data_IF_126014900994
#
_entry.id   IF_126014900994
#
_cell.length_a   1.000
_cell.length_b   1.000
_cell.length_c   1.000
_cell.angle_alpha   90.00
_cell.angle_beta   90.00
_cell.angle_gamma   90.00
#
_symmetry.space_group_name_H-M   'P 1'
#
loop_
_entity.id
_entity.type
_entity.pdbx_description
1 polymer ?
#
# COMPACT_ATOMS: atom_id res chain seq x y z
N UNK A 1 7.61 -1.50 -18.47
CA UNK A 1 8.35 -2.70 -18.13
C UNK A 1 7.50 -3.83 -17.73
N UNK A 2 6.49 -3.05 -16.75
CA UNK A 2 5.96 -4.12 -16.33
C UNK A 2 4.82 -4.52 -17.08
N UNK A 3 4.28 -3.98 -18.51
CA UNK A 3 3.33 -4.33 -18.92
C UNK A 3 4.11 -5.58 -20.04
N UNK A 4 5.71 -5.55 -20.51
CA UNK A 4 6.46 -6.09 -21.17
C UNK A 4 6.82 -7.66 -20.59
N UNK A 5 6.44 -7.47 -19.07
CA UNK A 5 7.25 -8.75 -17.97
C UNK A 5 5.67 -9.37 -17.90
N UNK A 6 4.46 -9.01 -18.14
CA UNK A 6 3.37 -9.56 -18.21
C UNK A 6 2.47 -9.01 -16.62
N UNK A 7 3.34 -8.03 -16.17
CA UNK A 7 3.02 -8.05 -14.30
C UNK A 7 1.99 -6.96 -14.12
N UNK A 8 1.62 -6.66 -12.93
CA UNK A 8 1.35 -5.13 -12.58
C UNK A 8 2.46 -3.60 -12.34
N UNK A 9 1.68 -2.50 -12.10
CA UNK A 9 2.16 -1.91 -11.35
C UNK A 9 1.65 -1.06 -10.36
N UNK A 10 2.01 -0.39 -9.56
CA UNK A 10 1.42 0.54 -8.29
C UNK A 10 1.46 1.81 -8.69
N UNK A 11 0.26 2.92 -8.38
CA UNK A 11 0.61 4.28 -8.46
C UNK A 11 1.66 4.62 -7.03
N UNK A 12 1.79 3.84 -6.93
CA UNK A 12 2.61 4.30 -5.16
C UNK A 12 1.82 5.40 -4.51
N UNK A 13 2.60 6.46 -3.66
CA UNK A 13 2.31 7.42 -3.00
C UNK A 13 1.74 8.81 -3.87
N UNK A 14 0.38 8.92 -3.82
CA UNK A 14 0.20 10.28 -4.67
C UNK A 14 -0.73 10.68 -5.63
N UNK A 15 -1.32 9.34 -5.95
CA UNK A 15 -2.71 9.67 -7.18
C UNK A 15 -1.98 9.30 -8.73
N UNK A 16 -2.74 9.26 -9.18
CA UNK A 16 -2.35 8.86 -10.90
C UNK A 16 -1.77 9.83 -11.91
N UNK A 17 -1.34 9.31 -12.49
CA UNK A 17 -0.62 10.15 -14.04
C UNK A 17 -1.05 9.29 -15.24
N UNK A 18 -1.88 10.03 -15.67
CA UNK A 18 -2.41 9.53 -17.34
C UNK A 18 -1.43 8.78 -18.16
N UNK A 19 0.03 8.87 -18.21
CA UNK A 19 0.38 7.94 -18.90
C UNK A 19 0.99 6.82 -18.09
N UNK A 20 1.03 6.77 -16.59
CA UNK A 20 1.70 5.85 -16.25
C UNK A 20 0.42 4.29 -16.16
N UNK A 21 -1.00 5.03 -16.08
CA UNK A 21 -2.36 4.25 -16.64
C UNK A 21 -2.21 3.95 -17.99
N UNK A 22 -1.77 4.62 -18.84
CA UNK A 22 -2.04 4.59 -20.66
C UNK A 22 -0.71 3.22 -20.62
N UNK A 23 0.35 3.44 -19.91
CA UNK A 23 1.26 2.16 -20.26
C UNK A 23 1.59 1.01 -19.14
N UNK A 24 0.23 1.00 -18.89
CA UNK A 24 -0.10 -0.74 -17.38
C UNK A 24 -1.31 -0.76 -18.29
N UNK A 25 -0.79 -2.62 -18.29
CA UNK A 25 -1.72 -3.25 -18.84
C UNK A 25 -2.81 -3.87 -17.38
N UNK A 26 -1.84 -3.44 -16.19
CA UNK A 26 -2.26 -4.18 -14.38
C UNK A 26 -1.78 -2.96 -13.84
N UNK A 27 -2.66 -2.28 -13.55
CA UNK A 27 -2.36 -1.00 -12.73
C UNK A 27 -3.42 -0.95 -11.33
N UNK A 28 -2.22 -1.27 -10.04
CA UNK A 28 -3.12 -0.86 -8.82
C UNK A 28 -2.85 0.56 -8.24
N UNK A 29 -4.65 1.25 -8.04
CA UNK A 29 -4.41 2.33 -7.18
C UNK A 29 -4.60 2.52 -5.76
N UNK A 30 -3.23 2.76 -5.40
CA UNK A 30 -2.45 3.00 -3.90
C UNK A 30 -3.60 4.58 -3.11
N UNK A 31 -4.35 3.62 -2.16
CA UNK A 31 -5.11 4.66 -1.16
C UNK A 31 -3.96 4.69 0.27
N UNK A 32 -3.63 5.65 0.16
CA UNK A 32 -2.61 6.07 1.17
C UNK A 32 -3.13 7.09 2.35
N UNK A 33 -2.70 6.91 3.53
CA UNK A 33 -3.09 7.83 4.84
C UNK A 33 -3.40 9.51 4.42
N UNK A 34 -2.64 9.76 3.66
CA UNK A 34 -2.78 11.53 3.19
C UNK A 34 -3.94 11.34 2.45
N UNK A 35 -4.26 10.61 1.73
CA UNK A 35 -5.08 10.43 0.41
C UNK A 35 -4.95 11.29 -0.86
N UNK A 36 -3.32 11.44 -0.93
CA UNK A 36 -3.40 12.97 -1.92
C UNK A 36 -3.54 11.86 -3.14
N UNK A 37 -4.31 13.05 -4.15
CA UNK A 37 -4.73 12.63 -5.50
C UNK A 37 -5.90 11.47 -5.81
N UNK A 38 -6.26 10.83 -4.69
CA UNK A 38 -7.00 9.60 -4.50
C UNK A 38 -8.43 9.96 -4.68
N UNK A 39 -9.19 9.39 -5.90
CA UNK A 39 -10.46 10.07 -6.16
C UNK A 39 -11.63 9.21 -6.72
N UNK A 40 -12.52 8.99 -6.57
CA UNK A 40 -13.76 7.92 -7.59
C UNK A 40 -13.34 7.42 -9.41
N UNK A 41 -12.59 8.97 -9.45
CA UNK A 41 -12.76 8.84 -11.02
C UNK A 41 -11.92 8.39 -11.81
N UNK A 42 -10.40 8.11 -10.62
CA UNK A 42 -9.45 7.45 -11.07
C UNK A 42 -9.24 5.94 -10.23
N UNK A 43 -10.32 5.68 -9.22
CA UNK A 43 -10.27 4.92 -9.16
C UNK A 43 -10.90 3.75 -9.75
N UNK A 44 -12.27 3.75 -10.63
CA UNK A 44 -12.91 3.07 -11.63
C UNK A 44 -12.05 2.69 -12.81
N UNK A 45 -10.92 3.50 -12.72
CA UNK A 45 -9.76 3.12 -13.99
C UNK A 45 -8.70 2.24 -13.75
N UNK A 46 -8.81 1.65 -12.05
CA UNK A 46 -8.01 0.57 -11.55
C UNK A 46 -7.77 -0.74 -12.09
N UNK A 47 -7.52 -1.34 -12.22
CA UNK A 47 -7.35 -2.90 -12.05
C UNK A 47 -7.28 -3.50 -10.88
N UNK A 48 -6.87 -2.78 -9.49
CA UNK A 48 -7.37 -2.95 -8.07
C UNK A 48 -6.59 -2.02 -7.37
N UNK A 49 -7.04 -2.17 -6.06
CA UNK A 49 -6.58 -0.76 -4.87
C UNK A 49 -6.06 -1.42 -4.12
N UNK A 50 -4.77 -0.88 -3.56
CA UNK A 50 -4.36 -1.09 -2.69
C UNK A 50 -4.28 -0.34 -1.33
N UNK A 51 -4.26 -0.69 -0.56
CA UNK A 51 -4.92 0.52 1.25
C UNK A 51 -3.24 0.06 1.37
N UNK A 52 -2.05 1.38 1.79
CA UNK A 52 -0.89 1.00 2.40
C UNK A 52 -1.57 1.28 3.39
N UNK A 53 -0.65 0.42 4.44
CA UNK A 53 -0.64 0.77 5.96
C UNK A 53 0.74 0.92 6.62
N UNK A 54 1.43 0.36 5.69
CA UNK A 54 2.91 0.93 5.71
C UNK A 54 4.09 0.52 4.98
N UNK A 55 5.51 0.34 4.90
CA UNK A 55 6.57 -0.20 4.40
C UNK A 55 7.31 -0.78 5.29
N UNK A 56 8.27 -1.37 5.39
CA UNK A 56 8.85 -2.48 6.15
C UNK A 56 10.14 -1.72 6.76
N UNK A 57 10.77 -0.81 6.48
CA UNK A 57 11.42 -0.01 6.33
C UNK A 57 11.30 1.19 7.67
N UNK A 58 10.22 1.36 7.99
CA UNK A 58 9.88 2.98 8.22
C UNK A 58 8.64 2.01 9.40
N UNK A 59 8.32 1.36 9.58
CA UNK A 59 6.77 0.85 10.06
C UNK A 59 6.15 1.77 11.02
N UNK A 60 4.69 2.06 11.10
CA UNK A 60 4.04 3.15 11.19
C UNK A 60 4.43 4.37 11.05
N UNK A 61 5.36 4.75 10.03
CA UNK A 61 5.13 6.26 9.62
C UNK A 61 4.58 6.53 8.19
N UNK A 62 4.40 7.34 7.83
CA UNK A 62 3.38 7.82 6.19
C UNK A 62 5.18 8.37 5.56
N UNK A 63 4.57 8.54 4.27
CA UNK A 63 5.37 9.16 3.52
C UNK A 63 6.04 10.72 3.78
N UNK A 64 7.10 10.88 3.13
CA UNK A 64 7.43 12.75 3.61
C UNK A 64 8.25 13.10 2.05
N UNK A 65 7.76 14.03 1.61
CA UNK A 65 8.32 14.54 0.20
C UNK A 65 8.86 16.26 0.29
N UNK A 66 10.05 16.21 0.80
CA UNK A 66 10.85 18.27 1.04
C UNK A 66 9.92 19.02 -0.28
N UNK A 67 9.47 20.17 0.23
CA UNK A 67 9.12 20.99 -0.65
C UNK A 67 9.67 21.23 -2.32
N UNK A 68 11.08 21.21 -1.93
CA UNK A 68 12.06 21.40 -3.44
C UNK A 68 11.97 20.55 -4.26
N UNK A 69 11.23 19.10 -3.94
CA UNK A 69 11.24 17.82 -4.34
C UNK A 69 9.79 17.94 -5.02
N UNK A 70 8.93 18.70 -4.87
CA UNK A 70 7.32 18.74 -5.19
C UNK A 70 7.43 19.77 -6.47
N UNK A 71 7.51 19.07 -7.59
CA UNK A 71 7.34 19.61 -9.06
C UNK A 71 6.02 19.95 -9.27
N UNK A 72 5.64 21.16 -10.24
CA UNK A 72 4.42 21.28 -10.58
C UNK A 72 3.81 19.58 -10.98
N UNK A 73 3.95 18.78 -11.74
CA UNK A 73 3.69 17.77 -11.51
C UNK A 73 3.21 16.95 -10.75
N UNK A 74 4.37 16.70 -10.00
CA UNK A 74 4.13 16.24 -8.47
C UNK A 74 2.96 16.90 -7.81
N UNK A 75 2.71 18.26 -7.94
CA UNK A 75 1.42 19.17 -6.88
C UNK A 75 0.77 18.75 -7.60
N UNK A 76 0.53 18.76 -9.24
CA UNK A 76 -1.02 18.05 -9.72
C UNK A 76 -1.24 16.64 -9.52
N UNK A 77 -0.70 16.16 -9.79
CA UNK A 77 -0.86 14.30 -9.30
C UNK A 77 -1.69 14.40 -8.09
N UNK A 78 -1.00 14.92 -6.97
CA UNK A 78 -1.32 14.87 -5.41
C UNK A 78 -2.33 15.76 -5.37
N UNK A 79 -2.67 16.92 -6.27
CA UNK A 79 -3.58 17.80 -6.08
C UNK A 79 -3.63 18.46 -4.76
N UNK A 80 -2.15 19.30 -4.79
CA UNK A 80 -1.53 20.50 -3.09
C UNK A 80 -0.41 21.18 -4.15
N UNK A 81 -0.14 22.02 -3.48
CA UNK A 81 0.20 22.80 -3.58
C UNK A 81 2.19 22.70 -4.18
N UNK A 82 2.59 23.62 -5.25
CA UNK A 82 4.16 22.88 -5.57
C UNK A 82 4.71 23.59 -4.24
N UNK A 83 6.05 23.29 -4.35
CA UNK A 83 6.96 23.74 -3.14
C UNK A 83 7.05 23.43 -1.65
N UNK A 84 5.74 22.91 -1.65
CA UNK A 84 5.36 22.55 -0.02
C UNK A 84 5.64 21.49 0.72
N UNK A 85 6.57 21.18 1.50
CA UNK A 85 6.51 19.96 1.99
C UNK A 85 5.10 19.47 2.55
N UNK A 86 5.19 17.91 1.36
CA UNK A 86 3.99 16.85 1.99
C UNK A 86 4.51 15.60 2.73
N UNK A 87 3.76 15.63 3.91
CA UNK A 87 3.68 14.82 4.80
C UNK A 87 2.61 13.52 4.93
N UNK A 88 2.12 12.30 4.65
CA UNK A 88 1.10 11.52 5.48
C UNK A 88 1.81 11.12 6.51
N UNK A 89 0.55 11.48 7.33
CA UNK A 89 -0.22 10.80 8.40
C UNK A 89 0.60 9.39 8.83
N UNK A 90 0.75 8.80 9.88
CA UNK A 90 1.07 7.28 10.70
C UNK A 90 -0.27 6.79 10.13
N UNK A 91 -1.67 7.01 10.42
CA UNK A 91 -3.05 6.44 10.31
C UNK A 91 -4.17 6.86 9.52
N UNK A 92 -4.46 6.04 8.69
CA UNK A 92 -5.85 6.51 7.91
C UNK A 92 -6.38 7.50 8.62
N UNK A 93 -7.26 9.07 8.04
CA UNK A 93 -8.25 9.51 8.62
C UNK A 93 -9.16 8.81 8.96
N UNK A 94 -9.97 7.90 8.26
CA UNK A 94 -11.46 7.36 8.12
C UNK A 94 -11.34 5.84 8.97
N UNK A 95 -10.54 4.82 9.26
CA UNK A 95 -10.63 4.20 10.03
C UNK A 95 -9.72 3.82 11.48
N UNK A 96 -9.99 3.48 12.43
CA UNK A 96 -9.21 2.62 13.37
C UNK A 96 -8.78 1.52 13.87
N UNK A 97 -9.75 0.78 12.80
CA UNK A 97 -9.43 -0.82 13.74
C UNK A 97 -9.57 -1.81 12.04
N UNK A 98 -9.69 -3.06 12.26
CA UNK A 98 -10.23 -4.05 11.54
C UNK A 98 -11.42 -3.78 11.01
N UNK A 99 -12.50 -3.73 11.67
CA UNK A 99 -13.80 -3.57 11.60
C UNK A 99 -14.07 -2.35 10.34
N UNK A 100 -13.79 -0.99 10.83
CA UNK A 100 -13.70 0.17 10.13
C UNK A 100 -13.08 0.23 8.65
N UNK A 101 -11.77 -1.09 8.69
CA UNK A 101 -11.32 -1.01 7.75
C UNK A 101 -12.31 -1.99 6.68
N UNK A 102 -12.38 -3.30 7.28
CA UNK A 102 -13.49 -3.91 6.48
C UNK A 102 -14.58 -3.16 5.60
N UNK A 103 -15.64 -2.63 6.74
CA UNK A 103 -16.29 -1.00 6.09
C UNK A 103 -15.54 -0.48 4.87
N UNK A 104 -14.59 0.01 4.70
CA UNK A 104 -14.23 1.05 3.94
C UNK A 104 -13.23 0.03 2.54
N UNK A 105 -12.90 -1.27 2.56
CA UNK A 105 -12.73 -2.13 1.67
C UNK A 105 -14.45 -2.58 0.92
N UNK A 106 -15.54 -2.70 1.68
CA UNK A 106 -16.69 -2.86 1.33
C UNK A 106 -16.93 -1.30 0.50
N UNK A 107 -16.90 -0.34 0.88
CA UNK A 107 -17.23 0.83 -0.01
C UNK A 107 -16.28 0.99 -1.08
N UNK A 108 -14.91 0.78 -1.08
CA UNK A 108 -14.48 0.41 -2.66
C UNK A 108 -14.91 -0.31 -3.56
N UNK A 109 -15.34 -1.83 -3.07
CA UNK A 109 -15.80 -2.64 -3.77
C UNK A 109 -17.30 -2.52 -4.45
N UNK A 110 -18.06 -1.91 -3.30
CA UNK A 110 -19.24 -1.31 -3.96
C UNK A 110 -19.12 0.18 -5.09
N UNK A 111 -18.00 0.83 -4.80
CA UNK A 111 -17.72 1.93 -6.04
C UNK A 111 -17.08 1.55 -7.68
N UNK A 112 -16.77 -0.16 -7.12
CA UNK A 112 -16.04 -0.12 -8.24
C UNK A 112 -16.79 -1.57 -8.80
N UNK A 113 -17.94 -1.63 -8.62
CA UNK A 113 -18.75 -2.76 -8.38
C UNK A 113 -18.24 -4.25 -8.88
N UNK A 114 -17.65 -4.34 -7.71
CA UNK A 114 -16.74 -5.49 -7.03
C UNK A 114 -15.76 -6.14 -8.76
N UNK A 115 -15.81 -4.76 -9.17
CA UNK A 115 -14.71 -5.41 -10.54
C UNK A 115 -12.85 -5.75 -9.93
N UNK A 116 -12.39 -4.95 -8.88
CA UNK A 116 -11.14 -5.06 -8.78
C UNK A 116 -10.49 -5.79 -7.57
N UNK A 117 -10.04 -6.13 -7.59
CA UNK A 117 -9.50 -6.86 -6.09
C UNK A 117 -8.64 -5.92 -5.55
N UNK A 118 -9.14 -6.31 -3.88
CA UNK A 118 -8.13 -5.26 -2.86
C UNK A 118 -7.01 -5.85 -2.19
N UNK A 119 -5.78 -4.94 -1.94
CA UNK A 119 -4.88 -5.64 -1.46
C UNK A 119 -4.81 -4.85 -0.40
N UNK A 120 -3.84 -4.97 0.92
CA UNK A 120 -3.59 -4.96 2.03
C UNK A 120 -2.15 -4.71 2.13
N UNK A 121 -0.90 -3.76 2.12
CA UNK A 121 -0.29 -3.69 2.26
C UNK A 121 0.40 -3.02 3.64
N UNK A 122 1.58 -4.01 4.38
CA UNK A 122 1.78 -3.66 5.78
C UNK A 122 3.70 -4.27 5.60
N UNK A 123 4.00 -3.32 6.31
CA UNK A 123 5.28 -3.25 6.78
C UNK A 123 5.30 -3.94 7.93
N UNK A 124 6.77 -5.14 7.59
CA UNK A 124 6.68 -6.31 8.22
C UNK A 124 7.19 -5.76 10.14
N UNK A 125 6.13 -5.82 10.67
CA UNK A 125 6.77 -5.65 12.48
C UNK A 125 6.19 -6.81 13.60
N UNK A 126 5.17 -7.21 13.62
CA UNK A 126 4.40 -8.15 14.77
C UNK A 126 3.58 -8.69 13.18
N UNK A 127 4.27 -9.11 12.44
CA UNK A 127 3.69 -9.98 11.24
C UNK A 127 2.48 -10.61 11.62
N UNK A 128 2.59 -11.78 11.82
CA UNK A 128 1.17 -12.55 12.67
C UNK A 128 0.06 -12.02 13.16
N UNK A 129 0.12 -11.51 13.73
CA UNK A 129 -0.98 -10.59 14.67
C UNK A 129 -1.49 -9.50 13.49
N UNK A 130 -0.43 -9.17 12.93
CA UNK A 130 -0.89 -8.04 11.76
C UNK A 130 -1.74 -8.77 10.79
N UNK A 131 -1.37 -9.99 10.05
CA UNK A 131 -1.91 -10.13 8.83
C UNK A 131 -3.07 -11.02 10.00
N UNK A 132 -3.34 -11.11 10.94
CA UNK A 132 -4.52 -12.16 11.54
C UNK A 132 -5.60 -11.04 11.75
N UNK A 133 -4.93 -9.68 11.98
CA UNK A 133 -6.12 -8.68 11.75
C UNK A 133 -7.08 -8.06 10.66
N UNK A 134 -5.56 -8.04 9.02
CA UNK A 134 -5.72 -8.11 8.04
C UNK A 134 -6.66 -8.91 7.40
N UNK A 135 -6.50 -9.95 7.77
CA UNK A 135 -7.64 -11.47 7.45
C UNK A 135 -9.41 -11.10 7.65
N UNK A 136 -9.40 -10.58 8.86
CA UNK A 136 -10.58 -10.09 8.98
C UNK A 136 -11.09 -8.67 8.26
N UNK A 137 -10.81 -8.51 7.31
CA UNK A 137 -11.12 -7.42 6.73
C UNK A 137 -11.50 -7.84 5.17
N UNK A 138 -11.46 -9.10 5.20
CA UNK A 138 -11.60 -9.84 4.11
C UNK A 138 -11.09 -9.29 2.78
N UNK A 139 -9.20 -9.02 2.37
CA UNK A 139 -8.74 -8.72 1.16
C UNK A 139 -8.81 -9.58 0.64
N UNK A 140 -8.44 -9.51 -0.96
CA UNK A 140 -8.03 -10.48 -1.85
C UNK A 140 -6.93 -11.02 -1.83
N UNK A 141 -5.79 -10.13 -1.57
CA UNK A 141 -4.56 -10.04 -1.28
C UNK A 141 -3.80 -9.36 -0.02
N UNK A 142 -2.41 -10.19 0.30
CA UNK A 142 -1.73 -9.46 1.62
C UNK A 142 -0.64 -9.09 1.05
N UNK A 143 0.16 -7.77 1.19
CA UNK A 143 1.32 -7.32 1.21
C UNK A 143 2.31 -7.48 1.74
N UNK A 144 3.42 -8.18 2.43
CA UNK A 144 4.31 -7.91 3.07
C UNK A 144 5.53 -7.55 2.94
N UNK A 145 5.90 -6.48 3.56
CA UNK A 145 7.13 -5.68 2.86
C UNK A 145 8.35 -5.74 3.87
N UNK A 146 9.45 -6.26 3.50
CA UNK A 146 10.54 -6.73 4.79
C UNK A 146 11.37 -5.14 5.02
N UNK A 147 11.90 -5.13 6.08
CA UNK A 147 13.13 -4.02 6.50
C UNK A 147 13.90 -3.30 4.96
N UNK A 148 14.57 -4.45 4.73
CA UNK A 148 15.31 -4.94 3.46
C UNK A 148 14.84 -3.88 2.11
N UNK A 149 13.83 -3.54 2.19
CA UNK A 149 13.46 -2.28 0.76
C UNK A 149 13.56 -1.15 0.83
N UNK A 150 14.07 -0.75 2.05
CA UNK A 150 14.84 0.84 1.97
C UNK A 150 13.61 2.25 1.88
N UNK A 151 14.05 3.05 2.21
CA UNK A 151 13.08 4.02 2.11
C UNK A 151 13.68 5.76 1.47
N UNK A 152 13.95 6.26 0.55
CA UNK A 152 13.86 7.43 -0.14
C UNK A 152 14.36 8.47 1.12
N UNK A 153 13.05 8.74 2.12
CA UNK A 153 12.45 9.14 3.01
C UNK A 153 11.92 9.01 4.11
N UNK A 154 12.70 8.62 5.08
CA UNK A 154 12.84 8.57 6.74
C UNK A 154 13.92 8.84 7.45
N UNK A 155 13.39 9.37 8.90
CA UNK A 155 14.00 9.46 10.11
C UNK A 155 14.92 8.14 10.44
N UNK A 156 16.23 8.84 10.68
CA UNK A 156 17.41 7.69 10.97
C UNK A 156 16.94 6.88 11.87
N UNK A 157 16.18 6.70 12.84
CA UNK A 157 16.26 5.91 13.98
C UNK A 157 15.01 5.02 13.32
N UNK A 158 14.07 5.42 12.70
CA UNK A 158 13.06 4.21 11.72
C UNK A 158 14.00 3.26 11.16
N UNK A 159 14.87 4.12 9.61
CA UNK A 159 15.07 3.59 8.83
C UNK A 159 16.12 2.15 9.65
N UNK A 160 16.81 2.52 10.29
CA UNK A 160 18.08 1.46 11.29
C UNK A 160 17.38 0.56 12.21
N UNK A 161 16.09 1.29 12.69
CA UNK A 161 16.04 0.37 14.07
C UNK A 161 14.89 -0.18 14.26
N UNK A 162 13.91 -0.18 13.19
CA UNK A 162 12.60 -0.56 12.81
C UNK A 162 12.35 -1.22 11.85
N UNK A 163 11.35 -2.20 11.83
CA UNK A 163 11.11 -3.62 10.81
C UNK A 163 11.79 -5.25 10.91
N UNK A 164 11.40 -5.93 10.13
CA UNK A 164 11.95 -7.36 10.51
C UNK A 164 12.03 -7.87 9.08
N UNK A 165 13.24 -8.65 9.14
CA UNK A 165 13.70 -9.03 7.76
C UNK A 165 12.52 -9.71 7.18
N UNK A 166 12.69 -9.48 6.00
CA UNK A 166 11.50 -9.81 5.18
C UNK A 166 10.87 -11.39 4.93
N UNK A 167 12.31 -12.42 5.37
CA UNK A 167 12.08 -13.89 5.35
C UNK A 167 11.63 -14.25 6.27
N UNK A 168 12.02 -13.55 7.28
CA UNK A 168 11.37 -13.60 8.74
C UNK A 168 9.84 -13.61 8.94
N UNK A 169 9.09 -12.68 8.42
CA UNK A 169 8.19 -11.91 7.78
C UNK A 169 6.80 -12.76 7.01
N UNK A 170 7.32 -13.19 5.72
CA UNK A 170 6.94 -13.71 5.81
C UNK A 170 6.31 -15.13 6.14
N UNK A 171 7.19 -16.00 6.64
CA UNK A 171 7.48 -17.21 7.42
C UNK A 171 6.14 -16.89 7.95
N UNK A 172 6.14 -15.79 8.99
CA UNK A 172 5.13 -15.40 9.79
C UNK A 172 3.61 -15.43 9.35
N UNK A 173 3.84 -14.14 8.30
CA UNK A 173 2.27 -14.13 7.12
C UNK A 173 1.59 -15.32 7.06
N UNK A 174 2.50 -16.03 6.11
CA UNK A 174 1.74 -17.51 5.85
C UNK A 174 1.67 -18.73 6.73
N UNK A 175 1.97 -18.21 8.12
CA UNK A 175 1.11 -19.69 9.61
C UNK A 175 0.08 -18.83 9.71
N UNK A 176 -0.07 -17.48 9.51
CA UNK A 176 -1.18 -16.65 10.21
C UNK A 176 -2.13 -16.85 9.29
N UNK A 177 -2.19 -16.91 8.13
CA UNK A 177 -2.88 -17.49 7.13
C UNK A 177 -3.64 -18.61 6.77
N UNK A 178 -2.46 -19.80 7.03
CA UNK A 178 -2.69 -21.08 7.47
C UNK A 178 -3.76 -21.34 8.55
N UNK A 179 -3.73 -20.87 9.95
CA UNK A 179 -4.09 -21.37 10.96
C UNK A 179 -5.54 -20.34 11.00
N UNK A 180 -5.75 -19.63 10.26
CA UNK A 180 -7.13 -19.42 10.03
C UNK A 180 -8.05 -20.47 8.94
N UNK A 181 -7.01 -21.09 7.90
CA UNK A 181 -7.84 -21.40 7.18
C UNK A 181 -8.17 -20.94 6.05
N UNK A 182 -7.34 -19.99 5.95
CA UNK A 182 -7.41 -19.01 4.19
C UNK A 182 -6.24 -18.89 3.42
N UNK A 183 -5.60 -20.15 3.00
CA UNK A 183 -4.60 -20.46 2.60
C UNK A 183 -4.77 -20.11 0.78
N UNK A 184 -5.90 -20.62 0.85
CA UNK A 184 -6.73 -20.52 -0.66
C UNK A 184 -7.38 -19.33 -1.18
N UNK A 185 -7.91 -18.50 -0.50
CA UNK A 185 -9.00 -17.30 -0.64
C UNK A 185 -7.69 -16.21 -0.76
N UNK A 186 -6.69 -16.13 -0.11
CA UNK A 186 -5.80 -15.09 0.05
C UNK A 186 -4.89 -15.20 -0.69
N UNK A 187 -3.63 -14.24 -1.65
CA UNK A 187 -2.75 -14.33 -2.22
C UNK A 187 -1.38 -13.46 -1.44
N UNK A 188 -0.92 -14.24 -1.14
CA UNK A 188 0.58 -13.47 0.01
C UNK A 188 1.61 -12.78 -1.08
N UNK A 189 1.95 -12.01 -0.69
CA UNK A 189 2.32 -11.73 -2.08
C UNK A 189 3.92 -10.58 -0.90
N UNK A 190 4.87 -10.50 -1.41
CA UNK A 190 6.39 -10.34 -0.60
C UNK A 190 7.23 -9.70 -0.90
N UNK A 191 7.68 -8.31 -0.68
CA UNK A 191 9.09 -7.12 -1.37
C UNK A 191 9.65 -6.92 0.11
N UNK A 192 10.74 -6.34 -0.78
CA UNK A 192 11.69 -5.76 0.66
C UNK A 192 13.01 -6.28 0.40
N UNK A 193 14.15 -5.90 -0.70
CA UNK A 193 15.20 -6.54 -0.78
C UNK A 193 15.58 -7.50 -1.52
N UNK A 194 14.07 -8.82 -2.54
CA UNK A 194 14.35 -9.80 -3.01
C UNK A 194 15.73 -9.45 -4.06
N UNK A 195 16.72 -10.63 -4.06
CA UNK A 195 18.07 -10.59 -4.82
C UNK A 195 17.99 -11.77 -5.80
#
# INVERSE_FOLDING_TARGET
>A
GATMAGTATCSGEGGMIPDERRYSSKWFYQCIQSRYGFNPHHLVLADGCEFFIGQGCKVGLGGHLMGQKVTDQVAEMRSLPAGIDQRSPARHPDWLGPDDLALKIQEIREATDWQIPIQLKLGAARVYDDVRMAVKCDPDSIYIDGMEGGTGAGPHLATEDTGVPGMAGIRQARKAIDDLGKRGDITLIYAGGIR
#
